data_IF_559193762824
#
_entry.id   IF_559193762824
#
_cell.length_a   1.000
_cell.length_b   1.000
_cell.length_c   1.000
_cell.angle_alpha   90.00
_cell.angle_beta   90.00
_cell.angle_gamma   90.00
#
_symmetry.space_group_name_H-M   'P 1'
#
loop_
_entity.id
_entity.type
_entity.pdbx_description
1 polymer ?
#
# COMPACT_ATOMS: atom_id res chain seq x y z
N UNK A 1 -3.55 -31.55 -45.50
CA UNK A 1 -4.30 -30.86 -44.81
C UNK A 1 -3.98 -30.66 -43.29
N UNK A 2 -3.54 -29.62 -42.98
CA UNK A 2 -2.77 -28.68 -41.91
C UNK A 2 -4.02 -29.00 -40.84
N UNK A 3 -4.35 -29.40 -39.87
CA UNK A 3 -5.30 -30.04 -39.04
C UNK A 3 -4.46 -29.29 -37.16
N UNK A 4 -2.69 -28.59 -37.38
CA UNK A 4 -2.31 -28.15 -36.16
C UNK A 4 -3.16 -26.92 -35.49
N UNK A 5 -4.41 -27.20 -34.99
CA UNK A 5 -5.05 -26.07 -33.74
C UNK A 5 -3.97 -25.31 -32.84
N UNK A 6 -4.84 -23.78 -33.57
CA UNK A 6 -4.25 -22.70 -32.09
C UNK A 6 -4.76 -22.72 -30.70
N UNK A 7 -4.16 -23.74 -30.06
CA UNK A 7 -4.76 -23.96 -29.04
C UNK A 7 -3.79 -23.96 -27.73
N UNK A 8 -2.37 -23.53 -28.19
CA UNK A 8 -1.24 -23.56 -27.28
C UNK A 8 -0.76 -22.24 -27.17
N UNK A 9 -1.06 -21.27 -28.08
CA UNK A 9 -0.12 -19.75 -28.11
C UNK A 9 -0.41 -19.06 -27.03
N UNK A 10 -2.15 -19.36 -26.42
CA UNK A 10 -2.60 -18.38 -25.71
C UNK A 10 -2.57 -18.79 -24.04
N UNK A 11 -2.42 -20.02 -24.04
CA UNK A 11 -1.77 -20.62 -22.78
C UNK A 11 -0.63 -20.42 -21.91
N UNK A 12 0.45 -20.74 -23.08
CA UNK A 12 2.09 -20.10 -23.01
C UNK A 12 2.06 -18.94 -22.45
N UNK A 13 1.46 -17.73 -23.48
CA UNK A 13 1.38 -16.65 -22.55
C UNK A 13 0.80 -15.98 -21.46
N UNK A 14 -0.16 -16.56 -21.07
CA UNK A 14 -0.87 -16.59 -19.69
C UNK A 14 0.23 -16.87 -18.50
N UNK A 15 0.98 -18.01 -18.95
CA UNK A 15 2.04 -18.67 -18.35
C UNK A 15 3.52 -17.46 -17.93
N UNK A 16 3.89 -17.09 -19.09
CA UNK A 16 4.55 -16.03 -19.10
C UNK A 16 4.05 -14.64 -18.31
N UNK A 17 3.45 -13.91 -18.33
CA UNK A 17 2.49 -12.75 -17.90
C UNK A 17 2.88 -12.93 -16.28
N UNK A 18 2.27 -14.33 -15.56
CA UNK A 18 2.44 -14.74 -14.14
C UNK A 18 3.71 -14.53 -14.05
N UNK A 19 4.28 -15.37 -14.34
CA UNK A 19 5.96 -15.33 -14.13
C UNK A 19 6.52 -13.81 -13.88
N UNK A 20 6.31 -13.13 -15.03
CA UNK A 20 6.59 -11.67 -14.99
C UNK A 20 6.23 -11.30 -13.91
N UNK A 21 4.65 -11.33 -13.75
CA UNK A 21 4.50 -10.59 -12.64
C UNK A 21 4.95 -11.21 -11.20
N UNK A 22 5.15 -12.06 -11.12
CA UNK A 22 6.11 -12.61 -9.53
C UNK A 22 7.33 -11.85 -9.22
N UNK A 23 7.72 -11.78 -10.52
CA UNK A 23 9.37 -11.24 -10.54
C UNK A 23 9.61 -9.87 -9.89
N UNK A 24 8.27 -8.83 -10.43
CA UNK A 24 8.12 -7.41 -10.27
C UNK A 24 7.24 -7.25 -9.23
N UNK A 25 6.42 -7.95 -8.27
CA UNK A 25 5.94 -8.12 -7.04
C UNK A 25 6.43 -7.38 -5.68
N UNK A 26 8.07 -8.16 -5.57
CA UNK A 26 8.61 -7.62 -4.75
C UNK A 26 9.06 -6.39 -4.90
N UNK A 27 9.18 -5.35 -5.60
CA UNK A 27 9.71 -4.53 -5.96
C UNK A 27 8.55 -3.53 -5.48
N UNK A 28 7.34 -3.68 -6.59
CA UNK A 28 5.90 -3.25 -5.53
C UNK A 28 5.21 -3.42 -4.60
N UNK A 29 5.96 -4.32 -3.87
CA UNK A 29 5.77 -4.16 -2.91
C UNK A 29 6.19 -3.69 -1.55
N UNK A 30 7.54 -3.32 -2.04
CA UNK A 30 8.64 -1.91 -1.44
C UNK A 30 7.67 -0.82 -1.93
N UNK A 31 7.68 -0.54 -2.89
CA UNK A 31 7.09 0.95 -3.22
C UNK A 31 5.75 1.33 -2.73
N UNK A 32 4.89 0.49 -2.53
CA UNK A 32 3.74 0.19 -1.62
C UNK A 32 3.86 0.08 -0.36
N UNK A 33 4.75 -0.68 0.57
CA UNK A 33 5.02 0.28 1.39
C UNK A 33 5.54 0.99 1.78
N UNK A 34 6.67 1.59 1.04
CA UNK A 34 7.54 3.17 1.30
C UNK A 34 6.41 4.30 1.05
N UNK A 35 5.61 4.09 0.03
CA UNK A 35 4.84 5.16 -0.07
C UNK A 35 3.27 5.30 0.95
N UNK A 36 2.46 3.74 0.95
CA UNK A 36 1.82 4.42 1.89
C UNK A 36 2.18 4.28 3.24
N UNK A 37 3.47 3.82 3.90
CA UNK A 37 3.45 3.50 5.03
C UNK A 37 3.67 5.30 6.11
N UNK A 38 3.90 6.43 5.16
CA UNK A 38 4.35 7.65 6.12
C UNK A 38 2.57 8.11 6.01
N UNK A 39 1.52 7.69 5.08
CA UNK A 39 0.24 8.06 4.56
C UNK A 39 -0.65 7.33 6.13
N UNK A 40 -0.12 6.36 6.52
CA UNK A 40 -1.30 5.57 7.95
C UNK A 40 -0.40 6.39 9.31
N UNK A 41 1.11 6.10 8.89
CA UNK A 41 1.49 6.82 10.36
C UNK A 41 1.08 8.35 10.60
N UNK A 42 0.37 9.30 9.37
CA UNK A 42 -0.33 10.28 10.03
C UNK A 42 -1.23 10.25 9.87
N UNK A 43 -1.98 9.35 9.50
CA UNK A 43 -3.46 9.27 10.21
C UNK A 43 -3.24 8.34 11.32
N UNK A 44 -2.65 7.28 12.12
CA UNK A 44 -1.93 7.36 13.32
C UNK A 44 -2.12 8.38 13.89
N UNK A 45 -1.13 9.29 13.31
CA UNK A 45 -0.48 10.31 14.26
C UNK A 45 -1.85 11.32 14.92
N UNK A 46 -2.84 11.63 13.60
CA UNK A 46 -4.11 12.28 13.51
C UNK A 46 -4.76 12.43 14.86
N UNK A 47 -5.30 10.76 15.42
CA UNK A 47 -5.87 10.60 16.50
C UNK A 47 -4.87 10.85 17.77
N UNK A 48 -3.54 10.95 17.77
CA UNK A 48 -2.66 11.63 18.76
C UNK A 48 -2.16 13.24 19.15
N UNK A 49 -2.50 13.34 20.32
CA UNK A 49 -2.00 14.66 20.32
C UNK A 49 -0.76 15.02 20.72
N UNK A 50 0.07 15.61 19.44
CA UNK A 50 1.31 15.94 19.26
C UNK A 50 1.83 17.17 19.49
N UNK A 51 3.11 17.08 20.01
CA UNK A 51 3.73 18.48 21.31
C UNK A 51 4.92 18.59 19.72
N UNK A 52 5.04 20.25 18.91
CA UNK A 52 6.16 20.02 18.11
C UNK A 52 7.19 20.56 18.87
N UNK A 53 7.37 20.99 19.68
CA UNK A 53 8.51 21.36 20.83
C UNK A 53 8.49 20.04 21.90
N UNK A 54 10.36 20.41 22.34
CA UNK A 54 10.36 19.23 23.11
C UNK A 54 8.99 18.87 24.65
N UNK A 55 8.66 17.85 23.98
CA UNK A 55 7.09 17.46 25.11
C UNK A 55 7.18 15.88 25.02
N UNK A 56 6.01 15.70 25.97
CA UNK A 56 5.87 14.28 26.07
C UNK A 56 5.65 13.80 25.07
N UNK A 57 5.95 12.29 24.87
CA UNK A 57 5.52 11.53 24.04
C UNK A 57 4.00 11.38 23.32
N UNK A 58 3.61 11.24 22.31
CA UNK A 58 2.39 11.90 21.36
C UNK A 58 1.45 10.71 22.13
N UNK A 59 0.74 11.50 23.07
CA UNK A 59 -0.51 10.83 23.91
C UNK A 59 -1.60 10.51 22.99
N UNK A 60 -2.05 9.20 23.17
CA UNK A 60 -3.24 9.43 22.42
C UNK A 60 -4.44 9.75 22.70
N UNK A 61 -5.55 10.38 21.99
CA UNK A 61 -6.99 11.38 22.45
C UNK A 61 -7.72 11.01 21.29
N UNK A 62 -7.89 10.11 20.40
CA UNK A 62 -8.71 9.72 19.54
C UNK A 62 -9.41 10.45 19.09
N UNK A 63 -10.90 11.02 18.69
CA UNK A 63 -11.32 11.88 17.49
C UNK A 63 -11.18 13.64 18.57
N UNK A 64 -10.88 13.71 19.75
CA UNK A 64 -10.89 14.35 20.80
C UNK A 64 -10.04 15.88 19.76
N UNK A 65 -9.02 15.52 18.95
CA UNK A 65 -8.52 16.77 17.74
C UNK A 65 -9.33 17.26 16.69
N UNK A 66 -10.20 16.18 16.18
CA UNK A 66 -11.33 16.59 15.41
C UNK A 66 -12.41 17.18 16.08
N UNK A 67 -12.92 16.84 17.28
CA UNK A 67 -14.07 17.60 17.75
C UNK A 67 -13.56 19.19 18.05
N UNK A 68 -12.38 19.36 18.87
CA UNK A 68 -12.27 20.42 18.65
C UNK A 68 -12.18 21.88 17.36
N UNK A 69 -11.85 21.06 15.77
CA UNK A 69 -11.94 21.86 15.02
C UNK A 69 -13.42 22.38 14.58
N UNK A 70 -14.38 21.34 15.04
CA UNK A 70 -16.02 21.60 15.10
C UNK A 70 -16.53 22.64 15.77
N UNK A 71 -15.90 22.59 17.06
CA UNK A 71 -16.50 23.51 17.82
C UNK A 71 -15.56 25.03 18.70
#
# INVERSE_FOLDING_TARGET
MNIFQGGDSGQMEKRRKRVAFYFILPTLLILLILGAYPLFYIIYLSFHKLYLMTGPEPKFVGFANYLKILT
#
